data_IF_560665889583
#
_entry.id   IF_560665889583
#
_cell.length_a   1.000
_cell.length_b   1.000
_cell.length_c   1.000
_cell.angle_alpha   90.00
_cell.angle_beta   90.00
_cell.angle_gamma   90.00
#
_symmetry.space_group_name_H-M   'P 1'
#
loop_
_entity.id
_entity.type
_entity.pdbx_description
1 polymer ?
#
# COMPACT_ATOMS: atom_id res chain seq x y z
N UNK A 1 13.67 17.90 -13.98
CA UNK A 1 12.04 17.26 -13.80
C UNK A 1 11.17 18.84 -14.71
N UNK A 2 10.28 18.18 -15.74
CA UNK A 2 10.28 19.34 -16.03
C UNK A 2 8.28 19.70 -15.40
N UNK A 3 8.00 21.13 -15.76
CA UNK A 3 7.08 21.48 -15.09
C UNK A 3 5.43 20.33 -15.54
N UNK A 4 5.40 19.74 -16.60
CA UNK A 4 4.49 19.18 -17.56
C UNK A 4 4.64 17.42 -17.04
N UNK A 5 6.18 17.18 -16.62
CA UNK A 5 6.59 15.51 -15.37
C UNK A 5 5.59 15.57 -14.24
N UNK A 6 6.29 16.69 -13.42
CA UNK A 6 5.64 16.93 -12.40
C UNK A 6 4.28 16.66 -12.60
N UNK A 7 3.42 17.63 -13.20
CA UNK A 7 1.91 17.27 -13.23
C UNK A 7 1.50 16.35 -13.69
N UNK A 8 1.99 15.42 -14.64
CA UNK A 8 1.55 14.29 -14.74
C UNK A 8 1.93 13.14 -13.97
N UNK A 9 3.14 13.39 -12.83
CA UNK A 9 2.95 12.12 -11.89
C UNK A 9 1.85 12.69 -10.52
N UNK A 10 1.61 14.08 -10.62
CA UNK A 10 0.63 14.16 -9.45
C UNK A 10 -0.65 13.83 -9.92
N UNK A 11 -0.94 13.34 -11.31
CA UNK A 11 -2.39 13.25 -11.40
C UNK A 11 -2.55 11.69 -11.66
N UNK A 12 -1.10 11.03 -12.05
CA UNK A 12 -0.81 9.29 -12.09
C UNK A 12 -1.26 9.37 -10.48
N UNK A 13 -0.42 9.65 -9.64
CA UNK A 13 -0.51 9.72 -7.95
C UNK A 13 -2.11 9.73 -7.32
N UNK A 14 -2.79 10.94 -7.84
CA UNK A 14 -4.16 10.90 -7.33
C UNK A 14 -5.26 9.94 -8.01
N UNK A 15 -5.09 9.08 -9.29
CA UNK A 15 -5.39 8.10 -10.11
C UNK A 15 -5.23 7.03 -9.23
N UNK A 16 -4.06 6.47 -9.15
CA UNK A 16 -3.37 5.12 -8.33
C UNK A 16 -3.90 5.12 -6.79
N UNK A 17 -3.78 6.39 -5.86
CA UNK A 17 -4.46 6.37 -4.73
C UNK A 17 -6.18 6.30 -4.49
N UNK A 18 -6.53 6.83 -5.93
CA UNK A 18 -8.37 6.96 -5.69
C UNK A 18 -8.85 5.21 -5.99
N UNK A 19 -8.13 4.90 -7.10
CA UNK A 19 -8.44 3.56 -7.21
C UNK A 19 -8.05 2.39 -5.98
N UNK A 20 -6.96 2.28 -5.39
CA UNK A 20 -6.21 2.03 -4.17
C UNK A 20 -7.60 1.99 -2.81
N UNK A 21 -8.04 3.39 -2.51
CA UNK A 21 -8.97 3.70 -1.58
C UNK A 21 -9.87 3.18 -1.84
N UNK A 22 -10.72 3.29 -3.17
CA UNK A 22 -12.29 2.22 -3.85
C UNK A 22 -12.19 0.87 -3.60
N UNK A 23 -11.24 0.14 -4.14
CA UNK A 23 -10.74 -1.45 -4.54
C UNK A 23 -9.61 -2.08 -3.48
N UNK A 24 -9.36 -1.21 -2.63
CA UNK A 24 -8.34 -2.31 -1.50
C UNK A 24 -7.62 -2.93 -2.34
N UNK A 25 -7.25 -3.52 -3.16
CA UNK A 25 -6.67 -4.45 -4.17
C UNK A 25 -5.68 -3.43 -5.07
N UNK A 26 -5.49 -2.22 -4.93
CA UNK A 26 -4.22 -1.65 -5.65
C UNK A 26 -3.32 -2.41 -5.57
N UNK A 27 -2.86 -2.50 -4.31
CA UNK A 27 -1.25 -3.80 -4.35
C UNK A 27 -1.31 -4.76 -4.91
N UNK A 28 -2.60 -5.91 -5.30
CA UNK A 28 -3.01 -7.05 -5.86
C UNK A 28 -2.45 -6.85 -7.44
N UNK A 29 -2.60 -5.45 -8.37
CA UNK A 29 -2.66 -5.55 -9.60
C UNK A 29 -0.65 -4.64 -9.81
N UNK A 30 -0.55 -3.26 -9.06
CA UNK A 30 0.79 -3.14 -8.90
C UNK A 30 2.01 -3.59 -9.27
N UNK A 31 1.78 -4.41 -7.69
CA UNK A 31 2.65 -5.07 -7.46
C UNK A 31 3.52 -6.10 -8.25
N UNK A 32 2.71 -7.45 -8.50
CA UNK A 32 2.95 -8.38 -9.60
C UNK A 32 3.36 -7.46 -10.92
N UNK A 33 2.70 -6.59 -11.36
CA UNK A 33 3.29 -5.93 -12.61
C UNK A 33 5.05 -5.24 -12.87
N UNK A 34 5.14 -4.57 -11.48
CA UNK A 34 7.09 -4.58 -11.34
C UNK A 34 7.66 -5.15 -10.72
N UNK A 35 6.75 -6.75 -10.50
CA UNK A 35 7.98 -7.72 -10.75
C UNK A 35 8.00 -8.51 -11.92
N UNK A 36 6.78 -8.23 -12.61
CA UNK A 36 7.34 -9.04 -13.89
C UNK A 36 7.97 -7.65 -14.84
N UNK A 37 8.60 -6.41 -14.25
CA UNK A 37 8.87 -5.59 -14.85
C UNK A 37 10.45 -5.82 -14.56
N UNK A 38 11.07 -6.73 -13.58
CA UNK A 38 12.22 -7.24 -13.13
C UNK A 38 12.91 -6.16 -12.10
N UNK A 39 11.85 -5.24 -10.96
CA UNK A 39 11.96 -5.08 -10.29
C UNK A 39 12.40 -5.64 -8.85
N UNK A 40 13.26 -5.35 -8.17
CA UNK A 40 13.27 -6.30 -7.08
C UNK A 40 12.16 -6.67 -5.82
N UNK A 41 11.18 -7.79 -6.22
CA UNK A 41 10.12 -7.94 -4.61
C UNK A 41 10.28 -6.79 -3.91
N UNK A 42 11.24 -6.71 -2.87
CA UNK A 42 11.52 -6.24 -2.00
C UNK A 42 11.02 -4.48 -1.88
N UNK A 43 12.39 -4.07 -2.85
CA UNK A 43 11.94 -2.38 -3.58
C UNK A 43 10.52 -2.07 -4.22
N UNK A 44 9.74 -3.12 -4.69
CA UNK A 44 8.52 -2.84 -5.22
C UNK A 44 7.50 -2.76 -4.07
N UNK A 45 7.45 -3.94 -3.28
CA UNK A 45 6.68 -3.76 -2.10
C UNK A 45 6.72 -1.98 -1.39
N UNK A 46 8.28 -1.72 -0.78
CA UNK A 46 7.98 -0.82 0.10
C UNK A 46 7.83 0.24 -1.04
N UNK A 47 8.19 0.65 -2.45
CA UNK A 47 8.19 1.79 -3.39
C UNK A 47 6.29 1.95 -3.11
N UNK A 48 5.46 1.24 -3.47
CA UNK A 48 4.14 0.96 -3.46
C UNK A 48 3.30 1.00 -2.25
N UNK A 49 3.83 0.87 -1.24
CA UNK A 49 3.34 1.01 0.23
C UNK A 49 3.70 2.38 0.66
N UNK A 50 4.61 2.91 0.52
CA UNK A 50 5.24 4.26 0.67
C UNK A 50 4.24 4.99 -0.49
N UNK A 51 4.02 5.28 -1.51
CA UNK A 51 3.16 5.83 -2.33
C UNK A 51 1.85 5.79 -2.22
N UNK A 52 1.06 4.80 -1.62
CA UNK A 52 -0.61 4.90 -1.28
C UNK A 52 -0.60 5.52 0.15
N UNK A 53 0.36 5.82 1.59
CA UNK A 53 0.12 6.37 2.31
C UNK A 53 -0.22 7.69 2.03
N UNK A 54 -0.10 8.91 1.31
CA UNK A 54 -1.27 9.80 1.35
C UNK A 54 -2.54 9.71 0.78
N UNK A 55 -2.63 8.79 0.05
CA UNK A 55 -4.06 8.24 -0.70
C UNK A 55 -5.31 7.66 0.70
N UNK A 56 -4.84 6.47 1.13
CA UNK A 56 -5.55 6.07 2.77
C UNK A 56 -5.27 7.11 3.52
N UNK A 57 -4.59 7.91 3.94
CA UNK A 57 -4.46 9.72 4.81
C UNK A 57 -5.56 10.24 4.20
N UNK A 58 -5.61 10.56 3.19
CA UNK A 58 -6.47 11.58 2.70
C UNK A 58 -8.53 10.72 2.06
N UNK A 59 -8.05 9.35 1.88
CA UNK A 59 -9.38 8.76 1.85
C UNK A 59 -10.23 8.40 3.00
N UNK A 60 -9.09 8.18 4.43
CA UNK A 60 -9.64 8.18 5.76
C UNK A 60 -10.71 9.57 5.90
N UNK A 61 -9.81 10.45 5.62
CA UNK A 61 -10.36 12.19 5.68
C UNK A 61 -11.41 12.34 5.09
N UNK A 62 -11.47 11.75 3.87
CA UNK A 62 -12.73 11.92 3.04
C UNK A 62 -13.78 11.55 4.01
N UNK A 63 -13.82 9.68 4.05
CA UNK A 63 -14.47 9.20 4.52
C UNK A 63 -15.19 9.29 6.59
N UNK A 64 -14.69 10.52 6.57
CA UNK A 64 -14.93 10.65 8.32
C UNK A 64 -16.24 11.05 8.66
N UNK A 65 -16.79 11.35 7.90
CA UNK A 65 -18.64 11.56 8.08
C UNK A 65 -19.26 10.02 7.89
N UNK A 66 -18.93 9.05 7.07
CA UNK A 66 -19.21 7.72 7.24
C UNK A 66 -18.29 6.44 8.43
N UNK A 67 -17.36 7.21 8.62
CA UNK A 67 -17.18 6.77 10.02
C UNK A 67 -17.30 7.10 11.30
N UNK A 68 -18.04 8.10 10.83
CA UNK A 68 -19.21 8.62 11.96
C UNK A 68 -19.93 7.71 12.77
N UNK A 69 -19.38 7.33 14.48
CA UNK A 69 -20.58 6.13 15.08
C UNK A 69 -20.19 4.96 15.16
N UNK A 70 -18.89 5.15 14.44
CA UNK A 70 -18.27 3.81 14.64
C UNK A 70 -16.68 3.70 15.06
N UNK A 71 -16.25 4.67 15.49
CA UNK A 71 -14.85 4.92 16.19
C UNK A 71 -14.28 4.11 16.77
N UNK A 72 -14.96 3.15 17.60
CA UNK A 72 -14.47 2.43 19.02
C UNK A 72 -13.64 0.98 17.26
N UNK A 73 -14.43 0.71 16.20
CA UNK A 73 -14.20 -0.41 15.68
C UNK A 73 -13.16 0.05 14.97
N UNK A 74 -13.20 1.52 14.17
CA UNK A 74 -11.79 1.98 13.60
C UNK A 74 -10.84 2.19 14.25
N UNK A 75 -10.77 2.63 15.70
CA UNK A 75 -9.57 2.68 16.23
C UNK A 75 -8.92 1.13 16.57
N UNK A 76 -9.69 0.09 17.23
CA UNK A 76 -9.30 -1.44 17.05
C UNK A 76 -8.72 -1.84 15.94
N UNK A 77 -9.15 -1.43 14.67
CA UNK A 77 -8.95 -1.99 13.12
C UNK A 77 -7.61 -1.23 13.19
N UNK A 78 -7.51 0.04 13.25
CA UNK A 78 -5.81 0.75 12.84
C UNK A 78 -4.92 0.40 14.15
N UNK A 79 -5.40 -0.34 15.45
CA UNK A 79 -4.45 -0.75 16.44
C UNK A 79 -3.96 -2.13 15.67
N UNK A 80 -4.62 -2.77 15.26
CA UNK A 80 -4.53 -4.41 15.02
C UNK A 80 -3.32 -3.78 13.31
N UNK A 81 -3.82 -3.13 13.01
CA UNK A 81 -3.19 -2.87 11.42
C UNK A 81 -1.86 -2.22 11.83
N UNK A 82 -1.89 -1.47 12.52
CA UNK A 82 -0.27 -0.73 13.11
C UNK A 82 0.19 -1.59 13.61
N UNK A 83 0.23 -2.71 14.59
CA UNK A 83 1.03 -4.17 14.91
C UNK A 83 0.97 -4.55 13.64
N UNK A 84 0.48 -5.40 12.98
CA UNK A 84 0.46 -6.30 11.78
C UNK A 84 1.84 -5.62 11.33
N UNK A 85 1.54 -4.38 10.79
CA UNK A 85 2.15 -3.64 9.73
C UNK A 85 3.66 -3.54 10.22
N UNK A 86 3.41 -3.21 11.65
CA UNK A 86 4.86 -3.35 12.05
C UNK A 86 5.97 -4.54 12.47
N UNK A 87 5.15 -5.40 12.80
CA UNK A 87 5.35 -6.63 12.94
C UNK A 87 5.98 -6.95 11.27
N UNK A 88 4.92 -7.16 10.22
CA UNK A 88 5.33 -7.44 9.83
C UNK A 88 6.82 -6.83 8.44
N UNK A 89 6.71 -5.09 8.97
CA UNK A 89 7.90 -4.60 8.21
C UNK A 89 8.95 -5.06 9.07
N UNK A 90 9.16 -4.99 9.84
CA UNK A 90 10.30 -5.86 10.93
C UNK A 90 10.79 -7.28 10.84
N UNK A 91 9.73 -7.91 10.56
CA UNK A 91 10.01 -9.22 9.90
C UNK A 91 10.75 -9.08 8.61
N UNK A 92 10.10 -8.47 7.21
CA UNK A 92 10.83 -7.73 6.04
C UNK A 92 12.74 -7.47 6.25
N UNK A 93 12.79 -6.42 7.26
CA UNK A 93 14.20 -6.35 7.50
C UNK A 93 14.90 -7.17 8.16
N UNK A 94 14.49 -8.01 8.75
CA UNK A 94 14.83 -9.22 9.77
C UNK A 94 15.34 -10.51 8.70
N UNK A 95 14.37 -10.62 7.65
CA UNK A 95 14.50 -11.91 6.73
C UNK A 95 15.61 -11.67 5.50
N UNK A 96 15.91 -12.74 4.78
CA UNK A 96 17.00 -12.42 3.72
C UNK A 96 16.36 -12.36 2.65
N UNK A 97 16.34 -11.57 1.74
CA UNK A 97 15.86 -10.67 0.34
C UNK A 97 15.45 -11.85 -0.16
N UNK A 98 16.21 -13.22 -0.03
CA UNK A 98 15.25 -14.30 -1.05
C UNK A 98 14.39 -14.60 -0.53
N UNK A 99 13.81 -14.78 0.68
CA UNK A 99 12.44 -15.14 1.66
C UNK A 99 11.82 -14.59 0.79
N UNK A 100 11.46 -12.96 1.10
CA UNK A 100 10.42 -13.02 0.40
C UNK A 100 10.43 -12.82 -0.46
N UNK A 101 11.09 -12.60 -1.44
CA UNK A 101 10.49 -13.24 -3.60
C UNK A 101 10.62 -14.82 -3.15
N UNK A 102 10.46 -15.43 -2.76
CA UNK A 102 9.63 -17.04 -2.22
C UNK A 102 8.14 -16.83 -1.65
N UNK A 103 8.09 -15.95 -0.65
CA UNK A 103 6.65 -16.24 0.12
C UNK A 103 6.04 -15.35 -1.03
N UNK A 104 5.98 -13.87 -1.26
CA UNK A 104 5.41 -13.17 -2.20
C UNK A 104 4.42 -13.62 -2.84
N UNK A 105 4.20 -14.43 -3.31
CA UNK A 105 3.51 -14.94 -4.54
C UNK A 105 2.30 -15.63 -3.47
N UNK A 106 2.46 -16.29 -2.75
CA UNK A 106 1.64 -16.83 -1.95
C UNK A 106 0.83 -16.16 -0.38
N UNK A 107 1.72 -14.98 -0.48
CA UNK A 107 1.01 -13.77 0.24
C UNK A 107 -0.16 -13.06 -0.67
N UNK A 108 0.18 -13.18 -2.00
CA UNK A 108 -1.02 -12.37 -2.93
C UNK A 108 -1.94 -13.36 -2.98
N UNK A 109 -2.00 -14.70 -2.93
CA UNK A 109 -2.73 -15.73 -3.55
C UNK A 109 -4.08 -15.64 -1.96
N UNK A 110 -3.07 -15.60 -0.53
CA UNK A 110 -4.17 -15.67 0.67
C UNK A 110 -5.00 -13.93 0.96
N UNK A 111 -4.33 -12.53 -0.01
CA UNK A 111 -4.66 -11.47 0.19
C UNK A 111 -6.21 -10.97 -0.33
#
# INVERSE_FOLDING_TARGET
>A
MSLLEGVLVLVAGMLAGTVNTIVGAGTLITFPLLVALGIPPLTANVSNTVGLVPGSVTGAWGYRRELAGTWRTVAVMACLSTVGGVAGGLLLLAAPADTFTAVVPWLLVLA
#
